data_IF_662234718290
#
_entry.id   IF_662234718290
#
_cell.length_a   1.000
_cell.length_b   1.000
_cell.length_c   1.000
_cell.angle_alpha   90.00
_cell.angle_beta   90.00
_cell.angle_gamma   90.00
#
_symmetry.space_group_name_H-M   'P 1'
#
loop_
_entity.id
_entity.type
_entity.pdbx_description
1 polymer ?
#
# COMPACT_ATOMS: atom_id res chain seq x y z
N UNK A 1 -11.77 -16.36 22.10
CA UNK A 1 -10.12 -16.26 21.04
C UNK A 1 -10.21 -17.28 20.39
N UNK A 2 -10.85 -17.34 19.03
CA UNK A 2 -10.71 -18.11 18.56
C UNK A 2 -9.61 -17.76 17.54
N UNK A 3 -8.51 -19.03 17.63
CA UNK A 3 -7.35 -18.89 16.84
C UNK A 3 -7.95 -19.34 15.53
N UNK A 4 -7.68 -18.94 13.88
CA UNK A 4 -8.08 -19.45 12.93
C UNK A 4 -6.53 -19.76 12.25
N UNK A 5 -5.98 -20.97 13.09
CA UNK A 5 -5.37 -21.66 11.50
C UNK A 5 -5.93 -21.96 10.26
N UNK A 6 -5.23 -21.82 9.20
CA UNK A 6 -5.54 -22.57 7.84
C UNK A 6 -3.99 -23.38 7.53
N UNK A 7 -4.94 -24.32 7.70
CA UNK A 7 -3.75 -25.92 7.53
C UNK A 7 -3.87 -25.63 5.75
N UNK A 8 -2.81 -25.95 5.50
CA UNK A 8 -2.41 -26.19 3.76
C UNK A 8 -1.33 -27.70 4.17
N UNK A 9 -1.54 -28.39 3.70
CA UNK A 9 -1.51 -29.92 3.77
C UNK A 9 -1.11 -30.39 2.22
N UNK A 10 0.35 -30.21 2.22
CA UNK A 10 0.83 -31.21 1.42
C UNK A 10 2.21 -31.57 2.18
N UNK A 11 2.40 -32.79 1.69
CA UNK A 11 3.25 -33.73 2.93
C UNK A 11 3.98 -33.31 4.08
N UNK A 12 3.48 -33.96 5.37
CA UNK A 12 4.34 -34.16 6.59
C UNK A 12 4.24 -32.66 7.66
N UNK A 13 4.77 -31.78 7.34
CA UNK A 13 4.46 -30.27 7.72
C UNK A 13 3.85 -28.92 7.14
N UNK A 14 2.87 -28.85 7.02
CA UNK A 14 2.70 -27.59 6.63
C UNK A 14 3.36 -26.00 7.07
N UNK A 15 2.74 -25.27 5.88
CA UNK A 15 2.76 -23.77 6.97
C UNK A 15 1.94 -23.89 8.12
N UNK A 16 2.14 -22.89 9.29
CA UNK A 16 1.28 -22.68 10.34
C UNK A 16 0.97 -21.00 10.28
N UNK A 17 0.29 -20.33 10.27
CA UNK A 17 0.25 -18.76 10.35
C UNK A 17 -0.53 -18.30 12.12
N UNK A 18 0.05 -18.05 12.65
CA UNK A 18 -0.95 -17.65 13.50
C UNK A 18 -1.23 -15.64 13.56
N UNK A 19 -2.35 -15.29 13.70
CA UNK A 19 -2.44 -14.08 13.76
C UNK A 19 -2.98 -13.52 14.69
N UNK A 20 -2.79 -12.05 14.95
CA UNK A 20 -3.13 -10.99 16.09
C UNK A 20 -4.49 -10.92 16.22
N UNK A 21 -5.36 -10.33 17.18
CA UNK A 21 -6.55 -10.00 17.60
C UNK A 21 -7.16 -8.93 16.75
N UNK A 22 -6.07 -8.19 15.76
CA UNK A 22 -6.34 -7.04 14.72
C UNK A 22 -6.18 -7.97 13.93
N UNK A 23 -6.18 -8.63 13.13
CA UNK A 23 -5.88 -9.66 12.07
C UNK A 23 -4.99 -9.68 10.95
N UNK A 24 -3.66 -8.69 12.24
CA UNK A 24 -2.32 -8.81 11.42
C UNK A 24 -1.69 -10.02 11.74
N UNK A 25 -0.72 -10.39 10.57
CA UNK A 25 0.06 -12.00 11.00
C UNK A 25 1.16 -11.55 11.75
N UNK A 26 0.81 -12.48 12.90
CA UNK A 26 1.85 -12.50 14.40
C UNK A 26 2.98 -13.43 13.71
N UNK A 27 2.70 -14.47 13.40
CA UNK A 27 3.72 -15.49 13.73
C UNK A 27 3.32 -16.34 12.39
N UNK A 28 4.85 -16.71 11.43
CA UNK A 28 4.46 -18.11 10.49
C UNK A 28 5.15 -19.08 11.04
N UNK A 29 5.04 -20.51 11.32
CA UNK A 29 5.56 -21.47 11.74
C UNK A 29 6.61 -22.01 10.31
N UNK A 30 7.62 -22.22 9.97
CA UNK A 30 7.92 -22.82 8.82
C UNK A 30 8.11 -24.43 8.71
N UNK A 31 7.41 -25.35 7.71
CA UNK A 31 7.78 -26.88 7.57
C UNK A 31 9.16 -27.16 8.47
N UNK A 32 9.87 -26.92 8.46
CA UNK A 32 10.98 -27.28 9.21
C UNK A 32 10.54 -26.82 10.71
N UNK A 33 9.92 -26.38 11.22
CA UNK A 33 9.10 -25.96 12.98
C UNK A 33 9.37 -24.48 13.49
N UNK A 34 10.58 -24.17 12.50
CA UNK A 34 11.46 -22.77 12.78
C UNK A 34 9.96 -21.55 12.39
N UNK A 35 10.20 -20.61 13.38
CA UNK A 35 9.30 -19.65 13.76
C UNK A 35 9.76 -18.25 12.90
N UNK A 36 8.91 -17.58 12.05
CA UNK A 36 9.19 -16.33 11.74
C UNK A 36 8.15 -15.52 12.75
N UNK A 37 8.72 -14.79 13.29
CA UNK A 37 7.83 -13.64 14.41
C UNK A 37 7.69 -12.20 13.27
N UNK A 38 6.54 -11.36 13.79
CA UNK A 38 6.35 -10.05 13.47
C UNK A 38 6.07 -9.03 14.22
N UNK A 39 6.52 -7.87 14.07
CA UNK A 39 5.89 -6.61 15.14
C UNK A 39 5.48 -5.42 14.59
N UNK A 40 4.75 -5.23 14.89
CA UNK A 40 4.16 -3.70 14.21
C UNK A 40 3.56 -2.37 15.47
N UNK A 41 3.81 -1.64 14.51
CA UNK A 41 3.53 -0.30 15.51
C UNK A 41 1.38 0.14 15.24
N UNK A 42 1.14 1.14 16.06
CA UNK A 42 -0.01 1.08 16.44
C UNK A 42 -0.64 1.59 15.10
N UNK A 43 -0.21 2.09 13.81
CA UNK A 43 -0.42 1.91 12.38
C UNK A 43 -0.66 0.82 11.78
N UNK A 44 -0.36 -0.17 12.56
CA UNK A 44 -0.28 -1.48 12.06
C UNK A 44 1.01 -1.81 10.71
N UNK A 45 2.03 -0.76 10.60
CA UNK A 45 3.14 -0.84 9.59
C UNK A 45 3.95 -1.90 10.52
N UNK A 46 4.80 -2.57 9.92
CA UNK A 46 5.74 -3.65 10.11
C UNK A 46 6.94 -2.63 10.97
N UNK A 47 7.31 -3.01 12.07
CA UNK A 47 8.51 -2.67 13.08
C UNK A 47 9.69 -3.19 12.78
N UNK A 48 8.95 -4.76 12.71
CA UNK A 48 10.48 -5.74 13.30
C UNK A 48 10.14 -7.31 12.76
N UNK A 49 11.15 -7.85 11.85
CA UNK A 49 11.05 -9.40 12.06
C UNK A 49 12.03 -10.17 12.29
N UNK A 50 11.71 -11.14 13.21
CA UNK A 50 12.83 -12.23 13.66
C UNK A 50 12.73 -13.54 13.30
N UNK A 51 13.51 -14.19 12.98
CA UNK A 51 14.24 -15.00 12.46
C UNK A 51 15.43 -15.97 12.72
N UNK A 52 15.75 -16.59 13.90
CA UNK A 52 16.15 -17.01 14.55
C UNK A 52 16.59 -16.11 15.50
N UNK A 53 18.38 -16.16 15.63
CA UNK A 53 18.77 -14.88 15.94
C UNK A 53 18.69 -13.57 15.38
N UNK A 54 18.51 -13.60 14.58
CA UNK A 54 18.29 -12.42 13.30
C UNK A 54 16.93 -11.82 13.58
N UNK A 55 17.15 -10.37 13.84
CA UNK A 55 16.05 -8.99 13.89
C UNK A 55 16.26 -8.13 13.27
N UNK A 56 15.43 -8.12 12.02
CA UNK A 56 14.98 -6.89 11.11
C UNK A 56 14.04 -6.18 10.66
N UNK A 57 14.67 -4.88 11.20
CA UNK A 57 14.26 -3.48 12.11
C UNK A 57 13.77 -2.35 10.69
N UNK A 58 12.43 -2.06 10.71
CA UNK A 58 12.07 -1.13 9.83
C UNK A 58 11.67 0.23 10.68
N UNK A 59 12.29 1.50 9.77
CA UNK A 59 11.65 2.75 10.15
C UNK A 59 10.80 3.35 9.19
N UNK A 60 9.59 4.12 9.17
CA UNK A 60 8.83 4.18 8.31
C UNK A 60 9.15 6.09 7.87
N UNK A 61 8.66 5.98 6.27
CA UNK A 61 7.98 7.32 6.16
C UNK A 61 6.55 7.32 5.72
N UNK A 62 5.82 7.76 6.47
CA UNK A 62 4.48 7.39 5.98
C UNK A 62 4.15 6.06 5.45
N UNK A 63 3.81 5.15 4.72
CA UNK A 63 3.21 3.87 4.20
C UNK A 63 4.41 3.44 3.63
N UNK A 64 6.17 4.11 3.56
CA UNK A 64 7.16 3.24 2.66
C UNK A 64 8.63 3.62 3.59
N UNK A 65 8.87 2.09 3.72
CA UNK A 65 10.26 1.98 4.31
C UNK A 65 10.90 2.89 3.95
N UNK A 66 11.67 3.44 4.91
CA UNK A 66 12.90 4.47 5.02
C UNK A 66 14.03 4.00 5.31
N UNK A 67 14.13 3.72 6.64
CA UNK A 67 15.18 2.48 7.13
C UNK A 67 15.20 1.59 7.34
N UNK A 68 15.91 0.48 6.91
CA UNK A 68 16.39 -0.97 7.51
C UNK A 68 17.78 -1.43 7.85
N UNK A 69 17.31 -1.90 9.37
CA UNK A 69 18.88 -2.82 9.77
C UNK A 69 18.66 -4.20 9.63
N UNK A 70 19.67 -4.87 10.09
CA UNK A 70 19.51 -5.84 11.00
C UNK A 70 20.96 -5.95 11.70
N UNK A 71 20.04 -7.11 13.10
CA UNK A 71 21.05 -7.59 14.43
C UNK A 71 20.44 -8.78 14.47
N UNK A 72 21.84 -9.46 15.36
CA UNK A 72 21.35 -10.57 16.27
C UNK A 72 21.07 -10.44 17.52
N UNK A 73 20.30 -11.91 17.69
CA UNK A 73 19.55 -10.84 19.51
C UNK A 73 20.87 -11.48 20.67
N UNK A 74 21.99 -12.41 20.03
CA UNK A 74 22.79 -12.52 20.92
C UNK A 74 23.74 -11.02 21.23
N UNK A 75 23.53 -10.03 20.34
CA UNK A 75 24.15 -8.98 20.24
C UNK A 75 23.86 -7.99 21.52
N UNK A 76 22.83 -8.29 22.04
CA UNK A 76 21.37 -7.57 22.96
C UNK A 76 22.31 -7.92 24.24
N UNK A 77 22.98 -6.26 24.71
CA UNK A 77 24.11 -6.45 25.98
C UNK A 77 22.92 -5.77 26.74
N UNK A 78 22.92 -6.95 28.06
CA UNK A 78 22.12 -6.48 28.94
C UNK A 78 22.99 -5.35 30.15
N UNK A 79 22.17 -4.44 30.68
CA UNK A 79 23.09 -3.44 31.35
C UNK A 79 23.28 -4.25 32.62
N UNK A 80 24.60 -3.40 33.68
CA UNK A 80 25.38 -4.21 34.44
C UNK A 80 24.36 -4.24 35.71
N UNK A 81 23.19 -3.90 35.69
CA UNK A 81 21.49 -4.23 37.00
C UNK A 81 20.64 -4.90 36.21
N UNK A 82 20.72 -6.16 35.61
CA UNK A 82 19.91 -6.51 35.09
C UNK A 82 18.67 -6.21 34.95
N UNK A 83 18.07 -5.10 33.96
CA UNK A 83 16.95 -4.26 33.56
C UNK A 83 17.18 -4.50 31.95
N UNK A 84 16.39 -5.33 31.50
CA UNK A 84 16.45 -5.74 30.35
C UNK A 84 15.58 -4.47 29.66
N UNK A 85 16.54 -3.50 29.32
CA UNK A 85 16.14 -2.85 27.75
C UNK A 85 17.36 -2.76 26.84
N UNK A 86 17.70 -3.98 26.50
CA UNK A 86 19.33 -4.13 25.34
C UNK A 86 19.13 -2.70 24.87
N UNK A 87 20.02 -2.09 24.69
CA UNK A 87 20.22 -1.26 23.35
C UNK A 87 20.33 -2.15 21.96
N UNK A 88 19.33 -2.18 21.36
CA UNK A 88 18.99 -2.33 20.06
C UNK A 88 20.50 -1.86 19.28
N UNK A 89 21.37 -2.67 18.32
CA UNK A 89 22.07 -2.29 17.48
C UNK A 89 21.73 -1.42 16.59
N UNK A 90 22.12 -0.61 16.26
CA UNK A 90 22.03 -0.07 14.59
C UNK A 90 23.00 0.46 14.12
N UNK A 91 23.44 -0.66 12.86
CA UNK A 91 24.63 -0.80 12.17
C UNK A 91 23.83 -1.04 10.68
N UNK A 92 25.02 -0.40 9.91
CA UNK A 92 24.93 -0.77 8.38
C UNK A 92 23.01 -0.48 7.65
N UNK A 93 22.57 0.63 8.27
CA UNK A 93 21.41 1.02 7.96
C UNK A 93 21.74 0.84 6.16
N UNK A 94 20.27 0.26 5.59
CA UNK A 94 20.17 0.91 4.37
C UNK A 94 18.82 1.22 4.74
N UNK A 95 19.06 2.83 3.53
CA UNK A 95 18.02 3.67 3.35
C UNK A 95 17.52 3.54 1.90
N UNK A 96 16.28 3.60 1.73
CA UNK A 96 15.36 3.72 0.45
C UNK A 96 14.79 4.28 0.54
N UNK A 97 14.66 5.03 -1.05
CA UNK A 97 14.51 6.28 -1.80
C UNK A 97 13.22 5.91 -2.14
N UNK A 98 12.11 6.91 -2.37
CA UNK A 98 10.50 6.23 -3.12
C UNK A 98 10.39 7.41 -3.53
N UNK A 99 9.95 7.56 -4.90
CA UNK A 99 9.79 8.79 -5.66
C UNK A 99 8.73 8.91 -5.37
N UNK A 100 9.05 11.15 -4.95
CA UNK A 100 7.33 11.37 -3.98
C UNK A 100 6.44 11.14 -4.23
N UNK A 101 5.64 10.43 -3.28
CA UNK A 101 3.94 10.11 -3.35
C UNK A 101 3.81 8.95 -4.03
N UNK A 102 4.72 7.88 -4.12
CA UNK A 102 4.48 6.45 -5.13
C UNK A 102 4.69 5.73 -3.65
N UNK A 103 5.05 4.43 -4.28
CA UNK A 103 5.53 3.29 -3.71
C UNK A 103 6.79 2.66 -4.95
N UNK A 104 7.07 3.61 -5.46
CA UNK A 104 7.85 3.56 -6.48
C UNK A 104 9.81 3.48 -5.64
N UNK A 105 10.44 2.35 -5.35
CA UNK A 105 11.39 2.75 -5.29
C UNK A 105 12.40 2.86 -6.65
N UNK A 106 13.63 4.08 -5.58
CA UNK A 106 14.15 4.65 -7.21
C UNK A 106 15.89 4.69 -6.78
N UNK A 107 15.65 4.30 -5.26
CA UNK A 107 17.11 4.10 -4.58
C UNK A 107 17.77 3.82 -3.60
N UNK A 108 18.56 2.91 -3.55
CA UNK A 108 18.80 2.36 -2.12
C UNK A 108 20.36 2.98 -1.53
N UNK A 109 20.60 3.20 -0.33
CA UNK A 109 21.51 3.73 -0.08
C UNK A 109 22.04 3.21 1.10
N UNK A 110 23.81 2.75 1.44
CA UNK A 110 24.00 1.93 1.80
C UNK A 110 25.34 1.85 2.82
N UNK A 111 25.32 2.60 3.39
CA UNK A 111 27.01 3.28 4.12
C UNK A 111 26.98 4.41 2.79
N UNK A 112 28.51 4.39 2.22
CA UNK A 112 28.77 5.21 1.43
C UNK A 112 28.22 4.90 0.06
N UNK A 113 27.23 3.51 -0.33
CA UNK A 113 27.07 3.21 -1.36
C UNK A 113 25.94 3.74 -1.69
N UNK A 114 25.56 4.41 -3.34
CA UNK A 114 24.46 4.28 -3.15
C UNK A 114 23.92 3.50 -5.11
N UNK A 115 22.86 3.28 -5.17
CA UNK A 115 22.45 2.50 -6.10
C UNK A 115 21.17 3.23 -6.69
N UNK A 116 21.21 3.18 -7.88
CA UNK A 116 19.80 3.38 -8.58
C UNK A 116 18.87 2.23 -8.85
N UNK A 117 17.80 2.17 -8.99
CA UNK A 117 16.65 1.52 -8.95
C UNK A 117 16.10 1.55 -9.87
N UNK A 118 16.11 1.03 -11.13
CA UNK A 118 15.39 0.75 -12.37
C UNK A 118 13.82 -0.27 -12.36
N UNK A 119 12.97 0.69 -12.24
CA UNK A 119 11.67 -0.14 -12.33
C UNK A 119 10.83 0.27 -14.17
N UNK A 120 10.00 -1.04 -13.75
CA UNK A 120 9.09 -0.92 -15.23
C UNK A 120 7.96 -0.41 -14.90
N UNK A 121 6.84 0.20 -15.74
CA UNK A 121 5.82 0.69 -16.05
C UNK A 121 4.96 0.43 -15.07
N UNK A 122 4.77 -0.02 -14.27
CA UNK A 122 3.66 -0.38 -13.28
C UNK A 122 4.60 -0.05 -12.05
N UNK A 123 6.09 0.37 -11.67
CA UNK A 123 6.58 0.81 -10.71
C UNK A 123 7.03 -0.37 -10.17
N UNK A 124 7.69 -1.77 -10.57
CA UNK A 124 8.43 -3.08 -10.31
C UNK A 124 9.76 -2.78 -10.28
N UNK A 125 10.63 -2.61 -9.42
CA UNK A 125 12.00 -3.14 -9.30
C UNK A 125 12.43 -4.05 -10.26
N UNK A 126 12.96 -3.75 -11.28
CA UNK A 126 13.77 -4.86 -12.60
C UNK A 126 15.27 -4.93 -12.46
N UNK A 127 15.99 -3.76 -12.15
CA UNK A 127 17.22 -3.34 -11.94
C UNK A 127 18.16 -2.34 -10.75
N UNK A 128 19.24 -2.71 -10.57
CA UNK A 128 19.88 -1.90 -10.24
C UNK A 128 21.68 -1.21 -10.53
N UNK A 129 21.70 -0.41 -10.34
CA UNK A 129 23.00 0.32 -10.93
C UNK A 129 24.36 0.82 -9.38
N UNK A 130 25.04 0.74 -9.63
CA UNK A 130 26.03 0.95 -8.80
C UNK A 130 26.66 2.78 -9.45
N UNK A 131 26.96 3.28 -8.74
CA UNK A 131 27.58 5.25 -8.83
C UNK A 131 28.19 5.05 -10.16
N UNK A 132 29.10 4.30 -10.61
CA UNK A 132 29.65 3.89 -11.67
C UNK A 132 28.45 3.43 -12.81
N UNK A 133 27.47 3.03 -12.90
CA UNK A 133 26.88 2.63 -13.73
C UNK A 133 27.46 1.04 -13.94
N UNK A 134 27.70 0.22 -13.44
CA UNK A 134 27.93 -1.05 -13.62
C UNK A 134 25.88 -1.76 -12.88
N UNK A 135 25.99 -2.39 -13.35
CA UNK A 135 24.60 -3.52 -12.86
C UNK A 135 24.84 -4.47 -11.98
N UNK A 136 24.52 -4.09 -10.51
CA UNK A 136 24.47 -4.57 -9.49
C UNK A 136 23.41 -5.64 -9.29
N UNK A 137 22.24 -5.72 -9.89
CA UNK A 137 20.87 -6.79 -9.65
C UNK A 137 20.18 -6.31 -10.95
N UNK A 138 19.44 -7.90 -10.81
CA UNK A 138 19.09 -7.81 -12.39
C UNK A 138 17.44 -8.96 -11.90
N UNK A 139 16.14 -8.65 -12.10
CA UNK A 139 15.23 -9.75 -11.62
C UNK A 139 14.45 -9.91 -12.80
N UNK A 140 13.84 -10.86 -12.79
CA UNK A 140 12.91 -11.45 -13.83
C UNK A 140 11.73 -11.87 -12.95
N UNK A 141 10.68 -11.25 -12.82
CA UNK A 141 9.34 -11.62 -12.25
C UNK A 141 8.08 -12.20 -13.43
N UNK A 142 7.59 -13.15 -12.85
CA UNK A 142 6.17 -13.63 -13.26
C UNK A 142 5.33 -12.63 -13.24
N UNK A 143 4.19 -13.05 -14.32
CA UNK A 143 2.48 -12.22 -13.71
C UNK A 143 2.08 -12.06 -12.65
N UNK A 144 2.72 -13.12 -11.49
CA UNK A 144 1.90 -12.78 -10.47
C UNK A 144 3.18 -12.38 -9.17
N UNK A 145 4.38 -12.06 -9.86
CA UNK A 145 5.13 -11.30 -9.16
C UNK A 145 5.99 -12.36 -8.72
N UNK A 146 6.14 -13.36 -8.79
CA UNK A 146 7.32 -14.51 -8.32
C UNK A 146 8.38 -14.44 -9.21
N UNK A 147 9.32 -14.52 -8.36
CA UNK A 147 11.22 -13.98 -8.91
C UNK A 147 11.46 -15.42 -9.34
N UNK A 148 11.21 -15.52 -10.90
CA UNK A 148 11.81 -15.92 -11.81
C UNK A 148 13.37 -16.45 -12.28
N UNK A 149 14.24 -15.44 -11.90
CA UNK A 149 15.47 -15.39 -12.10
C UNK A 149 16.04 -14.23 -11.55
N UNK A 150 17.00 -14.41 -10.84
CA UNK A 150 17.86 -13.48 -10.47
C UNK A 150 19.29 -13.03 -10.98
N UNK A 151 19.40 -12.75 -12.40
CA UNK A 151 20.66 -12.89 -12.89
C UNK A 151 21.76 -11.88 -12.66
N UNK A 152 21.90 -11.51 -11.75
CA UNK A 152 22.60 -10.39 -10.99
C UNK A 152 22.28 -9.99 -9.83
N UNK A 153 23.51 -10.63 -8.66
CA UNK A 153 23.03 -9.89 -7.36
C UNK A 153 22.44 -10.97 -6.57
N UNK A 154 21.75 -10.75 -5.64
CA UNK A 154 21.10 -11.58 -4.77
C UNK A 154 19.51 -11.05 -4.61
N UNK A 155 18.44 -12.01 -4.52
CA UNK A 155 17.46 -11.64 -4.28
C UNK A 155 17.17 -10.94 -3.19
N UNK A 156 17.69 -10.70 -2.59
CA UNK A 156 17.24 -9.48 -1.29
C UNK A 156 18.15 -8.64 -1.57
N UNK A 157 18.88 -8.46 -2.44
CA UNK A 157 19.58 -7.18 -2.85
C UNK A 157 18.64 -5.94 -2.54
N UNK A 158 17.29 -6.36 -3.53
CA UNK A 158 16.36 -5.50 -3.60
C UNK A 158 14.92 -6.28 -3.49
N UNK A 159 14.41 -6.08 -2.21
CA UNK A 159 13.49 -6.90 -1.30
C UNK A 159 11.95 -6.90 -2.01
N UNK A 160 11.74 -5.20 -2.96
CA UNK A 160 10.25 -4.75 -3.43
C UNK A 160 9.79 -5.26 -4.38
N UNK A 161 8.43 -5.79 -4.65
CA UNK A 161 7.91 -6.48 -5.88
C UNK A 161 6.88 -5.17 -6.42
N UNK A 162 6.11 -6.00 -6.90
CA UNK A 162 4.70 -4.98 -7.11
C UNK A 162 4.73 -4.14 -6.02
N UNK A 163 4.81 -2.78 -6.51
CA UNK A 163 4.58 -1.55 -5.77
C UNK A 163 3.24 -1.58 -4.53
N UNK A 164 4.55 -1.38 -3.04
CA UNK A 164 3.50 -1.37 -2.03
C UNK A 164 4.01 -3.34 -0.90
N UNK A 165 4.68 -3.75 -2.10
CA UNK A 165 5.44 -5.27 -1.70
C UNK A 165 6.78 -5.38 -1.37
N UNK A 166 6.96 -6.57 -0.44
CA UNK A 166 8.09 -6.38 0.76
C UNK A 166 8.55 -8.05 0.81
N UNK A 167 8.89 -8.95 -0.08
CA UNK A 167 9.43 -9.59 0.35
C UNK A 167 10.03 -10.56 1.47
N UNK A 168 9.50 -11.29 1.92
CA UNK A 168 10.23 -11.73 3.01
C UNK A 168 10.61 -13.54 2.71
N UNK A 169 11.95 -13.50 2.43
CA UNK A 169 13.01 -14.52 1.55
C UNK A 169 12.54 -16.21 2.27
N UNK A 170 12.28 -15.63 4.02
CA UNK A 170 12.19 -16.84 4.55
C UNK A 170 10.71 -17.28 4.83
N UNK A 171 10.00 -17.22 4.55
CA UNK A 171 8.20 -17.40 4.49
C UNK A 171 7.95 -17.43 2.91
N UNK A 172 8.82 -16.84 1.95
CA UNK A 172 8.10 -16.91 0.33
C UNK A 172 6.60 -15.83 0.15
N UNK A 173 6.44 -15.31 1.39
CA UNK A 173 5.47 -14.12 1.29
C UNK A 173 6.10 -12.74 1.16
N UNK A 174 5.02 -11.97 0.66
CA UNK A 174 5.21 -10.47 0.29
C UNK A 174 4.09 -9.03 1.07
N UNK A 175 5.01 -8.91 2.28
CA UNK A 175 4.58 -8.13 3.00
C UNK A 175 3.69 -6.90 1.96
N UNK A 176 2.52 -6.32 2.29
CA UNK A 176 2.08 -5.33 1.57
C UNK A 176 0.92 -5.00 2.60
N UNK A 177 1.44 -4.27 3.14
CA UNK A 177 0.91 -3.74 4.64
C UNK A 177 0.00 -4.01 5.44
N UNK A 178 -1.40 -3.87 5.33
CA UNK A 178 -2.54 -4.49 5.99
C UNK A 178 -2.44 -6.08 5.46
N UNK A 179 -1.78 -6.57 4.40
CA UNK A 179 -2.16 -8.07 3.76
C UNK A 179 -0.89 -8.69 3.60
N UNK A 180 -0.36 -10.32 3.52
CA UNK A 180 0.57 -10.94 2.77
C UNK A 180 -0.13 -11.26 1.72
N UNK A 181 0.99 -11.20 0.79
CA UNK A 181 0.33 -11.99 -0.64
C UNK A 181 1.58 -13.33 -1.14
N UNK A 182 0.94 -13.85 -1.39
CA UNK A 182 1.50 -15.31 -1.80
C UNK A 182 2.06 -15.59 -3.43
N UNK A 183 2.74 -15.14 -3.49
CA UNK A 183 3.31 -15.20 -5.55
C UNK A 183 3.28 -16.76 -5.85
N UNK A 184 2.95 -17.39 -5.37
CA UNK A 184 2.89 -18.96 -5.77
C UNK A 184 1.34 -19.17 -6.32
N UNK A 185 0.06 -18.55 -5.25
CA UNK A 185 -1.18 -18.57 -5.88
C UNK A 185 -1.53 -17.35 -6.30
N UNK A 186 -0.99 -16.02 -6.30
CA UNK A 186 -1.31 -14.80 -7.06
C UNK A 186 -2.70 -14.57 -6.11
N UNK A 187 -2.17 -14.47 -4.47
CA UNK A 187 -3.10 -13.92 -3.66
C UNK A 187 -2.89 -13.79 -2.35
N UNK A 188 -4.05 -12.99 -1.75
CA UNK A 188 -4.00 -12.71 -0.07
C UNK A 188 -3.64 -13.73 0.52
N UNK A 189 -3.28 -14.29 1.61
CA UNK A 189 -3.56 -15.33 2.55
C UNK A 189 -4.45 -15.09 3.67
N UNK A 190 -4.70 -14.19 3.73
CA UNK A 190 -5.82 -13.18 4.88
C UNK A 190 -6.83 -12.59 4.09
N UNK A 191 -8.11 -12.71 4.36
CA UNK A 191 -9.47 -11.56 3.65
C UNK A 191 -9.22 -10.12 3.59
N UNK A 192 -9.56 -9.56 3.03
CA UNK A 192 -9.26 -8.20 3.14
C UNK A 192 -10.16 -7.63 4.21
N UNK A 193 -9.53 -7.00 4.92
CA UNK A 193 -9.63 -5.69 6.18
C UNK A 193 -11.22 -4.77 5.93
N UNK A 194 -11.44 -4.52 4.76
CA UNK A 194 -12.47 -3.90 4.23
C UNK A 194 -13.60 -4.73 3.85
N UNK A 195 -13.68 -6.02 3.71
CA UNK A 195 -13.70 -7.40 2.74
C UNK A 195 -14.51 -6.99 1.64
N UNK A 196 -15.59 -7.08 1.20
CA UNK A 196 -15.96 -7.28 0.16
C UNK A 196 -16.08 -5.65 -0.92
N UNK A 197 -15.95 -4.77 -0.15
CA UNK A 197 -15.89 -3.31 -0.03
C UNK A 197 -14.22 -3.26 -0.95
N UNK A 198 -13.22 -3.76 -1.01
CA UNK A 198 -12.39 -3.92 -1.79
C UNK A 198 -12.79 -3.93 -3.51
N UNK A 199 -13.58 -4.29 -3.58
CA UNK A 199 -14.71 -4.38 -5.09
C UNK A 199 -13.59 -5.74 -5.86
N UNK A 200 -13.56 -6.90 -4.73
CA UNK A 200 -12.70 -8.50 -5.67
C UNK A 200 -13.98 -9.05 -5.28
N UNK A 201 -13.79 -9.84 -6.32
CA UNK A 201 -14.85 -10.90 -6.20
C UNK A 201 -14.81 -12.33 -5.18
N UNK A 202 -13.54 -11.85 -4.74
CA UNK A 202 -13.32 -12.89 -3.32
C UNK A 202 -12.06 -11.93 -2.31
N UNK A 203 -12.51 -12.08 -1.48
CA UNK A 203 -11.72 -11.34 0.29
C UNK A 203 -10.04 -11.79 -0.11
N UNK A 204 -10.03 -12.56 -0.98
CA UNK A 204 -8.44 -12.83 -1.05
C UNK A 204 -7.75 -12.49 -2.55
N UNK A 205 -8.44 -12.01 -2.81
CA UNK A 205 -7.89 -11.30 -4.28
C UNK A 205 -6.71 -10.41 -4.62
N UNK A 206 -5.78 -10.33 -5.09
CA UNK A 206 -4.95 -8.88 -5.38
C UNK A 206 -5.86 -8.08 -6.32
N UNK A 207 -5.32 -8.18 -7.42
CA UNK A 207 -5.77 -7.11 -8.46
C UNK A 207 -6.44 -7.98 -9.26
N UNK A 208 -7.71 -7.80 -10.36
CA UNK A 208 -8.34 -8.31 -11.65
C UNK A 208 -7.55 -8.56 -12.55
N UNK A 209 -6.66 -7.43 -13.05
CA UNK A 209 -5.25 -7.62 -13.79
C UNK A 209 -4.29 -7.20 -13.55
N UNK A 210 -2.77 -7.94 -12.85
CA UNK A 210 -1.60 -7.36 -13.00
C UNK A 210 -0.32 -6.67 -13.80
N UNK A 211 -1.25 -6.78 -15.00
CA UNK A 211 -0.14 -5.83 -16.02
C UNK A 211 -0.89 -4.47 -16.14
N UNK A 212 -1.78 -3.91 -15.26
CA UNK A 212 -2.20 -2.81 -15.32
C UNK A 212 -2.78 -2.12 -13.97
N UNK A 213 -3.09 -2.81 -12.80
CA UNK A 213 -3.24 -2.27 -11.64
C UNK A 213 -2.40 -2.74 -10.23
N UNK A 214 -2.66 -2.16 -9.61
CA UNK A 214 -1.68 -2.90 -8.55
C UNK A 214 -2.37 -2.15 -7.03
N UNK A 215 -1.97 -2.82 -6.17
CA UNK A 215 -2.77 -2.67 -4.60
C UNK A 215 -1.77 -2.29 -3.59
N UNK A 216 -1.67 -1.22 -3.51
CA UNK A 216 -0.35 -0.86 -3.05
C UNK A 216 -0.52 -1.11 -0.90
N UNK A 217 -1.48 -0.72 -0.61
CA UNK A 217 -1.94 -1.02 0.46
C UNK A 217 -2.68 -2.44 0.88
N UNK A 218 -2.89 -2.95 0.38
CA UNK A 218 -3.25 -4.85 0.42
C UNK A 218 -5.14 -4.66 0.72
N UNK A 219 -5.84 -3.21 -0.06
CA UNK A 219 -7.07 -2.63 0.03
C UNK A 219 -7.35 -2.30 -1.01
N UNK A 220 -7.94 -3.25 -1.98
CA UNK A 220 -8.42 -2.93 -3.20
C UNK A 220 -9.86 -1.78 -2.79
N UNK A 221 -9.82 -0.74 -2.77
CA UNK A 221 -10.74 0.45 -2.66
C UNK A 221 -11.36 0.51 -4.25
N UNK A 222 -10.56 1.18 -5.23
CA UNK A 222 -10.67 1.86 -6.41
C UNK A 222 -11.78 1.23 -7.35
N UNK A 223 -12.04 -0.11 -7.47
CA UNK A 223 -12.50 -0.87 -8.18
C UNK A 223 -14.17 -0.74 -7.93
N UNK A 224 -14.64 -0.57 -6.60
CA UNK A 224 -16.26 -0.27 -6.64
C UNK A 224 -16.39 1.01 -7.04
N UNK A 225 -15.34 1.80 -6.48
CA UNK A 225 -15.42 3.64 -6.87
C UNK A 225 -15.88 3.75 -7.97
N UNK A 226 -14.91 2.92 -9.09
CA UNK A 226 -14.92 3.27 -10.32
C UNK A 226 -16.66 2.32 -11.38
N UNK A 227 -17.17 1.08 -10.41
CA UNK A 227 -18.25 0.75 -10.56
C UNK A 227 -18.98 1.59 -10.35
N UNK A 228 -19.14 2.55 -9.35
CA UNK A 228 -20.21 3.18 -8.94
C UNK A 228 -20.15 4.24 -9.80
N UNK A 229 -19.03 5.15 -9.96
CA UNK A 229 -19.39 6.63 -10.70
C UNK A 229 -19.31 5.79 -11.94
N UNK A 230 -19.63 4.83 -12.77
CA UNK A 230 -19.95 4.66 -14.32
C UNK A 230 -21.58 4.40 -14.29
N UNK A 231 -22.19 3.51 -13.28
CA UNK A 231 -22.97 3.32 -12.69
C UNK A 231 -24.15 4.73 -12.62
N UNK A 232 -23.36 5.43 -12.14
CA UNK A 232 -24.43 6.83 -12.05
C UNK A 232 -23.92 7.66 -12.84
N UNK A 233 -23.06 7.79 -13.81
CA UNK A 233 -22.79 8.39 -15.22
C UNK A 233 -23.88 7.66 -15.91
N UNK A 234 -24.49 6.56 -16.27
CA UNK A 234 -25.24 5.97 -16.99
C UNK A 234 -26.80 5.98 -16.46
N UNK A 235 -27.03 6.22 -15.53
CA UNK A 235 -28.27 7.07 -15.17
C UNK A 235 -28.40 8.64 -15.16
N UNK A 236 -27.31 9.66 -14.92
CA UNK A 236 -27.10 10.93 -15.78
C UNK A 236 -27.35 11.04 -17.16
N UNK A 237 -26.85 10.05 -17.64
CA UNK A 237 -27.18 9.95 -19.38
C UNK A 237 -28.11 9.58 -20.06
N UNK A 238 -29.13 8.80 -19.17
CA UNK A 238 -30.20 8.45 -19.72
C UNK A 238 -31.81 9.62 -19.12
N UNK A 239 -31.24 11.06 -18.59
CA UNK A 239 -31.19 11.88 -18.23
C UNK A 239 -31.17 12.72 -19.30
N UNK A 240 -30.31 12.85 -20.07
CA UNK A 240 -29.67 13.73 -20.97
C UNK A 240 -28.35 14.49 -20.38
N UNK A 241 -28.23 13.80 -18.99
CA UNK A 241 -26.50 14.89 -18.18
C UNK A 241 -25.78 13.88 -18.24
N UNK A 242 -24.81 14.71 -17.95
CA UNK A 242 -23.13 14.22 -17.78
C UNK A 242 -22.55 14.57 -16.59
N UNK A 243 -21.89 13.91 -16.11
CA UNK A 243 -21.08 14.64 -14.68
C UNK A 243 -20.08 14.37 -15.37
N UNK A 244 -18.74 15.28 -15.98
CA UNK A 244 -17.59 15.40 -16.24
C UNK A 244 -16.58 14.56 -15.17
N UNK A 245 -16.88 14.81 -13.94
CA UNK A 245 -15.73 14.24 -12.87
C UNK A 245 -15.51 12.49 -13.11
N UNK A 246 -17.14 12.56 -13.51
CA UNK A 246 -17.09 10.87 -13.52
C UNK A 246 -16.57 10.18 -15.64
N UNK A 247 -16.29 11.06 -15.89
CA UNK A 247 -15.51 10.59 -17.49
C UNK A 247 -14.32 9.84 -17.39
N UNK A 248 -14.34 8.78 -17.90
CA UNK A 248 -13.09 7.64 -17.91
C UNK A 248 -12.31 8.30 -19.16
N UNK A 249 -11.26 9.04 -18.93
CA UNK A 249 -10.28 9.41 -20.57
C UNK A 249 -9.09 8.46 -20.36
N UNK A 250 -8.36 8.64 -21.62
CA UNK A 250 -6.96 7.47 -21.46
C UNK A 250 -5.73 8.17 -20.63
N UNK A 251 -5.57 7.34 -19.81
CA UNK A 251 -4.51 8.12 -18.91
C UNK A 251 -5.05 8.67 -17.60
N UNK A 252 -6.00 8.54 -17.73
CA UNK A 252 -6.52 8.73 -15.81
C UNK A 252 -6.90 8.06 -15.40
N UNK A 253 -6.56 8.51 -13.67
CA UNK A 253 -6.98 7.31 -13.05
C UNK A 253 -7.99 7.21 -11.86
N UNK A 254 -9.38 6.74 -11.15
CA UNK A 254 -10.02 7.09 -10.82
C UNK A 254 -9.50 7.37 -9.16
N UNK A 255 -9.78 8.63 -8.50
CA UNK A 255 -9.19 8.88 -7.32
C UNK A 255 -10.87 8.99 -6.26
N UNK A 256 -10.33 8.87 -5.07
CA UNK A 256 -11.37 9.11 -3.90
C UNK A 256 -10.77 10.50 -3.21
N UNK A 257 -11.76 11.27 -3.16
CA UNK A 257 -12.02 12.83 -2.79
C UNK A 257 -11.50 12.62 -0.78
N UNK A 258 -12.09 11.84 -0.47
CA UNK A 258 -11.77 11.56 0.83
C UNK A 258 -11.33 10.20 0.64
N UNK A 259 -9.96 10.18 0.77
CA UNK A 259 -9.11 8.81 1.15
C UNK A 259 -9.73 7.54 1.94
N UNK A 260 -9.89 6.11 1.60
CA UNK A 260 -10.63 5.50 1.86
C UNK A 260 -9.51 4.87 3.36
N UNK A 261 -7.94 5.09 2.75
CA UNK A 261 -7.47 4.48 3.93
C UNK A 261 -5.99 5.38 4.81
N UNK A 262 -5.58 6.22 3.89
CA UNK A 262 -5.26 7.25 4.19
C UNK A 262 -5.31 7.90 5.64
N UNK A 263 -4.56 7.99 7.10
CA UNK A 263 -4.87 8.17 8.15
C UNK A 263 -5.27 9.96 8.27
N UNK A 264 -4.54 10.02 7.25
CA UNK A 264 -4.39 12.17 7.18
C UNK A 264 -6.38 12.39 6.99
N UNK A 265 -7.34 11.43 6.14
CA UNK A 265 -8.78 11.27 6.17
C UNK A 265 -9.38 11.10 7.37
N UNK A 266 -9.02 10.51 7.97
CA UNK A 266 -9.69 10.18 9.06
C UNK A 266 -10.89 10.84 9.51
N UNK A 267 -10.71 11.92 9.51
CA UNK A 267 -11.66 12.86 10.56
C UNK A 267 -13.03 13.19 9.15
N UNK A 268 -12.64 12.88 7.82
CA UNK A 268 -13.49 13.27 6.96
C UNK A 268 -14.18 11.57 6.58
N UNK A 269 -13.39 10.75 6.93
CA UNK A 269 -14.38 9.07 6.75
C UNK A 269 -15.51 9.00 8.09
N UNK A 270 -15.24 9.35 9.33
CA UNK A 270 -15.74 9.24 10.47
C UNK A 270 -17.51 10.34 10.34
N UNK A 271 -17.07 11.33 9.75
CA UNK A 271 -18.34 11.94 9.08
C UNK A 271 -18.90 11.41 7.94
N UNK A 272 -18.28 10.69 6.92
CA UNK A 272 -19.03 10.45 5.91
C UNK A 272 -19.67 8.49 6.29
N UNK A 273 -19.06 7.86 7.56
CA UNK A 273 -19.52 6.89 8.33
C UNK A 273 -21.18 7.33 9.22
N UNK A 274 -20.94 8.74 9.98
CA UNK A 274 -22.14 9.26 10.86
C UNK A 274 -23.17 9.58 9.84
N UNK A 275 -22.91 9.53 8.39
CA UNK A 275 -24.22 10.24 7.63
C UNK A 275 -24.33 9.32 6.59
N UNK A 276 -24.12 8.08 6.98
CA UNK A 276 -24.33 6.46 6.02
C UNK A 276 -23.72 6.86 4.79
N UNK A 277 -22.69 7.47 4.21
CA UNK A 277 -22.26 8.09 2.70
C UNK A 277 -21.31 6.90 2.69
N UNK A 278 -21.54 5.78 2.16
CA UNK A 278 -20.20 4.81 1.28
C UNK A 278 -19.08 5.61 1.10
N UNK A 279 -17.84 5.30 1.08
CA UNK A 279 -16.64 5.81 0.77
C UNK A 279 -16.41 5.70 -0.64
N UNK A 280 -17.41 4.62 -0.87
CA UNK A 280 -17.09 4.35 -2.79
C UNK A 280 -18.09 5.05 -3.18
N UNK A 281 -19.07 6.09 -2.95
CA UNK A 281 -19.76 7.03 -3.31
C UNK A 281 -19.36 7.09 -4.85
N UNK A 282 -20.36 7.50 -6.01
CA UNK A 282 -19.78 8.37 -6.45
C UNK A 282 -19.51 9.44 -6.88
N UNK A 283 -20.40 10.34 -5.84
CA UNK A 283 -19.92 11.63 -5.07
C UNK A 283 -18.46 11.98 -4.64
N UNK A 284 -17.61 10.66 -3.79
CA UNK A 284 -16.89 10.93 -3.74
C UNK A 284 -15.56 10.38 -4.53
N UNK A 285 -15.90 10.00 -5.89
CA UNK A 285 -14.86 9.51 -7.13
C UNK A 285 -15.12 10.96 -8.20
N UNK A 286 -13.73 10.79 -8.53
CA UNK A 286 -12.91 11.36 -9.80
C UNK A 286 -12.66 10.88 -10.72
N UNK A 287 -12.23 11.07 -11.93
CA UNK A 287 -10.86 10.46 -12.66
C UNK A 287 -9.84 12.11 -13.18
N UNK A 288 -8.81 11.82 -12.49
CA UNK A 288 -7.54 12.21 -12.31
C UNK A 288 -6.64 12.16 -13.44
N UNK A 289 -5.92 13.25 -14.30
CA UNK A 289 -4.85 12.47 -14.41
C UNK A 289 -3.98 11.71 -14.08
N UNK A 290 -3.23 10.77 -14.73
CA UNK A 290 -2.33 9.99 -14.13
C UNK A 290 -0.75 9.65 -14.66
N UNK A 291 -0.89 9.36 -15.85
CA UNK A 291 0.11 8.83 -16.82
C UNK A 291 1.09 10.19 -17.00
N UNK A 292 0.71 11.28 -17.79
CA UNK A 292 0.81 12.45 -18.04
C UNK A 292 0.72 14.02 -17.52
N UNK A 293 1.17 14.85 -17.10
CA UNK A 293 0.97 15.85 -16.16
C UNK A 293 0.55 16.73 -16.98
N UNK A 294 1.40 16.81 -18.52
CA UNK A 294 0.99 17.85 -19.38
C UNK A 294 0.14 17.56 -20.88
N UNK A 295 -0.92 16.08 -20.00
CA UNK A 295 -2.01 15.88 -20.59
C UNK A 295 -2.96 16.89 -21.06
N UNK A 296 -3.44 17.05 -22.14
CA UNK A 296 -4.97 17.95 -22.36
C UNK A 296 -5.99 17.65 -21.46
N UNK A 297 -6.02 16.30 -20.93
CA UNK A 297 -7.20 16.06 -19.96
C UNK A 297 -7.33 16.98 -18.82
N UNK A 298 -8.65 16.95 -18.52
CA UNK A 298 -9.15 17.89 -17.55
C UNK A 298 -8.55 17.07 -15.88
N UNK A 299 -8.39 18.42 -15.32
CA UNK A 299 -8.53 17.89 -13.72
C UNK A 299 -6.63 18.33 -13.37
N UNK A 300 -6.78 17.89 -11.96
CA UNK A 300 -5.27 17.99 -11.21
C UNK A 300 -4.69 16.79 -11.58
N UNK A 301 -3.45 16.59 -11.42
CA UNK A 301 -2.37 15.56 -11.28
C UNK A 301 -2.70 14.48 -10.50
N UNK A 302 -3.09 13.16 -10.66
CA UNK A 302 -2.86 12.44 -9.31
C UNK A 302 -2.33 12.24 -8.31
N UNK A 303 -1.03 12.31 -9.00
CA UNK A 303 0.09 11.70 -7.92
C UNK A 303 0.43 12.80 -7.14
N UNK A 304 0.42 14.33 -7.47
CA UNK A 304 0.60 15.32 -6.44
C UNK A 304 -0.05 15.92 -5.75
N UNK A 305 -1.64 15.89 -5.58
CA UNK A 305 -2.47 15.73 -4.60
C UNK A 305 -2.42 15.07 -3.22
N UNK A 306 -1.72 14.70 -2.80
CA UNK A 306 -1.99 13.49 -2.07
C UNK A 306 -0.95 14.34 -1.10
N UNK A 307 -0.73 15.84 -0.93
CA UNK A 307 -0.12 16.41 0.66
C UNK A 307 -1.33 16.68 1.66
N UNK A 308 -0.50 17.09 2.55
CA UNK A 308 -1.10 17.12 3.86
C UNK A 308 -1.97 18.55 4.46
N UNK A 309 -1.55 19.89 2.94
CA UNK A 309 -2.35 20.51 2.78
C UNK A 309 -3.98 20.10 1.90
N UNK A 310 -3.71 19.10 1.61
CA UNK A 310 -4.87 18.15 0.50
C UNK A 310 -6.14 18.24 1.62
N UNK A 311 -5.50 17.26 2.47
CA UNK A 311 -5.56 16.65 3.52
C UNK A 311 -7.05 17.20 4.37
N UNK A 312 -5.92 18.32 5.27
CA UNK A 312 -6.43 19.38 6.13
C UNK A 312 -7.55 19.97 5.02
N UNK A 313 -7.58 20.06 3.81
CA UNK A 313 -8.47 21.14 3.12
C UNK A 313 -9.85 20.46 3.09
N UNK A 314 -9.49 19.32 2.76
CA UNK A 314 -10.76 17.91 2.42
C UNK A 314 -11.54 18.02 3.78
N UNK A 315 -10.53 17.41 4.75
CA UNK A 315 -11.23 17.12 6.84
C UNK A 315 -12.04 18.67 6.79
N UNK A 316 -11.65 19.58 6.49
CA UNK A 316 -12.05 20.47 6.65
C UNK A 316 -13.38 21.42 6.51
N UNK A 317 -13.85 21.32 4.87
CA UNK A 317 -14.80 21.34 3.96
C UNK A 317 -16.11 20.43 4.53
N UNK A 318 -15.46 18.85 4.37
CA UNK A 318 -16.32 18.10 5.02
C UNK A 318 -17.11 18.58 6.18
N UNK A 319 -16.32 18.64 6.97
CA UNK A 319 -16.57 19.12 8.88
C UNK A 319 -17.96 20.31 8.51
N UNK A 320 -17.30 21.13 7.66
CA UNK A 320 -18.20 22.55 7.85
C UNK A 320 -19.37 22.08 7.32
N UNK A 321 -19.48 21.32 6.24
CA UNK A 321 -20.35 21.41 5.45
C UNK A 321 -21.56 20.36 6.43
N UNK A 322 -20.75 19.59 7.18
CA UNK A 322 -21.45 17.81 8.05
C UNK A 322 -22.45 19.08 8.81
N UNK A 323 -21.89 20.45 9.32
CA UNK A 323 -22.42 21.60 10.26
C UNK A 323 -23.53 21.89 10.25
N UNK A 324 -23.53 22.26 8.63
CA UNK A 324 -24.14 23.43 8.18
C UNK A 324 -25.56 22.91 7.20
N UNK A 325 -25.30 21.53 6.65
CA UNK A 325 -26.04 21.14 5.84
C UNK A 325 -26.34 19.64 6.10
N UNK A 326 -25.61 18.80 6.96
CA UNK A 326 -25.91 17.89 7.55
C UNK A 326 -25.37 16.31 6.03
N UNK A 327 -25.93 15.57 5.83
CA UNK A 327 -25.67 14.73 4.98
C UNK A 327 -25.89 15.26 3.46
N UNK A 328 -26.64 16.10 3.47
CA UNK A 328 -26.68 16.71 2.13
C UNK A 328 -25.84 17.64 1.85
N UNK A 329 -25.34 18.54 2.69
CA UNK A 329 -24.07 19.49 2.65
C UNK A 329 -22.86 18.66 2.70
N UNK A 330 -22.84 17.33 2.77
CA UNK A 330 -21.29 16.74 2.81
C UNK A 330 -21.26 16.03 1.47
N UNK A 331 -22.84 15.46 1.06
CA UNK A 331 -22.63 15.43 -0.46
C UNK A 331 -22.55 16.18 -1.77
N UNK A 332 -23.11 17.98 -1.23
CA UNK A 332 -23.03 18.75 -2.40
C UNK A 332 -21.78 19.31 -2.24
N UNK A 333 -20.95 18.83 -1.08
CA UNK A 333 -18.87 19.75 -0.58
C UNK A 333 -18.55 18.07 -1.38
N UNK A 334 -18.57 17.01 -1.84
CA UNK A 334 -18.20 16.24 -2.69
C UNK A 334 -18.20 16.62 -3.75
N UNK A 335 -19.37 17.49 -4.34
CA UNK A 335 -19.66 17.41 -5.49
C UNK A 335 -18.74 18.85 -5.74
N UNK A 336 -18.58 20.00 -5.35
CA UNK A 336 -17.94 20.86 -4.73
C UNK A 336 -16.07 20.78 -5.28
N UNK A 337 -16.20 19.71 -4.51
CA UNK A 337 -14.29 19.12 -4.42
C UNK A 337 -13.88 18.08 -5.81
N UNK A 338 -15.09 18.13 -6.87
CA UNK A 338 -14.91 17.44 -7.83
C UNK A 338 -15.14 18.51 -8.81
N UNK A 339 -15.75 19.60 -8.53
CA UNK A 339 -15.32 20.83 -9.76
C UNK A 339 -13.83 20.91 -9.27
N UNK A 340 -13.27 21.35 -7.97
CA UNK A 340 -12.41 22.09 -7.97
C UNK A 340 -10.85 21.60 -8.28
N UNK A 341 -11.58 20.04 -8.18
CA UNK A 341 -10.19 18.68 -8.56
C UNK A 341 -10.22 18.70 -10.37
N UNK A 342 -11.11 18.97 -10.95
CA UNK A 342 -11.75 18.94 -12.64
C UNK A 342 -10.64 20.13 -13.25
N UNK A 343 -10.91 21.50 -12.51
CA UNK A 343 -10.60 22.73 -12.88
C UNK A 343 -9.38 22.74 -11.94
N UNK A 344 -7.99 22.36 -12.04
CA UNK A 344 -7.12 22.35 -11.29
C UNK A 344 -6.94 23.61 -10.12
N UNK A 345 -8.31 23.82 -9.36
CA UNK A 345 -7.84 24.85 -7.89
C UNK A 345 -7.14 24.40 -7.15
N UNK A 346 -6.20 24.89 -6.71
CA UNK A 346 -5.33 24.25 -5.68
C UNK A 346 -5.97 24.45 -4.70
N UNK A 347 -6.44 23.01 -3.94
CA UNK A 347 -6.65 22.60 -2.47
C UNK A 347 -5.95 21.86 -2.01
N UNK A 348 -4.94 21.61 -2.31
CA UNK A 348 -3.77 21.33 -1.47
C UNK A 348 -2.13 22.23 -1.74
#
# INVERSE_FOLDING_TARGET
>A
EKERSIHCLATGMGWLYEWASNGMLKKVIRPDGRPVEFRYDALGRRTAKQYFEKVTRWVWDGNVPLHEWSYKTIDLQSDEKGNTLPKEPVEDITTWVFEAGTFVPTAKIQESKQYSIVSDYLGTPIQMYDGQGNKTWDCTLDIYGKVLAVDKGAEFDCPFRFQGQYEDIETGLYYNRFRYYDANIGSYISQDPIGLLGGNPTHYSYVSDNNSLTDVLGLSCTKELKKNMRKAQKELEKKGMTNRAWHKEKGSAAHHIVAGDDPRAQDARDILELYKIDINCAENGIYLKHIDPNSKQSGAYHRIIHTDQYYKTVNQRILDASNFGGRTGVLNELQRLQEDLLFNKQIW
#
